data_IF_801273105967
#
_entry.id   IF_801273105967
#
_cell.length_a   1.000
_cell.length_b   1.000
_cell.length_c   1.000
_cell.angle_alpha   90.00
_cell.angle_beta   90.00
_cell.angle_gamma   90.00
#
_symmetry.space_group_name_H-M   'P 1'
#
loop_
_entity.id
_entity.type
_entity.pdbx_description
1 polymer ?
#
# COMPACT_ATOMS: atom_id res chain seq x y z
N UNK A 1 -15.72 -1.35 -8.20
CA UNK A 1 -15.48 -2.25 -7.61
C UNK A 1 -14.29 -3.08 -8.90
N UNK A 2 -13.15 -3.24 -8.10
CA UNK A 2 -11.88 -3.63 -8.78
C UNK A 2 -12.33 -5.47 -9.30
N UNK A 3 -11.81 -5.94 -10.09
CA UNK A 3 -12.33 -7.34 -10.86
C UNK A 3 -10.90 -7.99 -10.69
N UNK A 4 -10.72 -9.21 -10.75
CA UNK A 4 -9.78 -10.08 -10.98
C UNK A 4 -9.96 -10.28 -12.71
N UNK A 5 -8.71 -11.13 -13.04
CA UNK A 5 -8.57 -11.42 -14.71
C UNK A 5 -9.70 -12.43 -15.34
N UNK A 6 -10.62 -13.08 -14.18
CA UNK A 6 -12.22 -13.42 -13.68
C UNK A 6 -12.86 -13.22 -14.21
N UNK A 7 -12.89 -11.21 -13.66
CA UNK A 7 -14.16 -10.60 -13.76
C UNK A 7 -14.58 -10.72 -12.56
N UNK A 8 -14.03 -11.68 -11.43
CA UNK A 8 -15.00 -11.66 -10.23
C UNK A 8 -14.11 -10.61 -9.40
N UNK A 9 -15.61 -9.93 -8.29
CA UNK A 9 -15.07 -8.86 -7.51
C UNK A 9 -14.07 -9.25 -6.30
N UNK A 10 -13.19 -8.26 -5.87
CA UNK A 10 -12.22 -8.37 -5.44
C UNK A 10 -12.43 -6.81 -4.15
N UNK A 11 -12.22 -6.06 -4.30
CA UNK A 11 -12.30 -4.65 -3.62
C UNK A 11 -13.49 -3.73 -4.64
N UNK A 12 -14.24 -3.30 -2.95
CA UNK A 12 -15.44 -2.03 -3.95
C UNK A 12 -14.97 -0.76 -3.07
N UNK A 13 -14.84 0.18 -3.96
CA UNK A 13 -15.10 1.70 -2.84
C UNK A 13 -15.92 2.46 -3.14
N UNK A 14 -16.48 2.39 -1.94
CA UNK A 14 -17.42 3.32 -1.73
C UNK A 14 -17.45 4.99 -1.63
N UNK A 15 -17.94 5.59 -2.25
CA UNK A 15 -17.69 7.07 -2.00
C UNK A 15 -18.81 7.61 -1.03
N UNK A 16 -18.15 8.70 -0.19
CA UNK A 16 -18.25 9.14 0.57
C UNK A 16 -17.97 11.05 0.68
N UNK A 17 -19.01 11.52 1.39
CA UNK A 17 -18.95 12.97 1.16
C UNK A 17 -17.50 13.32 1.40
N UNK A 18 -16.85 13.10 2.90
CA UNK A 18 -15.96 13.28 4.00
C UNK A 18 -15.21 12.04 4.39
N UNK A 19 -14.00 12.30 4.05
CA UNK A 19 -13.08 10.68 4.96
C UNK A 19 -11.99 11.31 6.06
N UNK A 20 -12.33 11.17 6.96
CA UNK A 20 -10.79 11.73 7.70
C UNK A 20 -9.63 10.79 7.47
N UNK A 21 -8.43 11.51 7.19
CA UNK A 21 -7.53 10.76 6.69
C UNK A 21 -6.59 9.87 7.81
N UNK A 22 -6.46 8.85 8.18
CA UNK A 22 -5.48 8.35 9.27
C UNK A 22 -4.15 9.33 9.18
N UNK A 23 -3.87 9.54 10.43
CA UNK A 23 -2.56 10.12 10.38
C UNK A 23 -1.51 8.89 11.11
N UNK A 24 -1.72 7.81 11.07
CA UNK A 24 -0.85 6.51 11.34
C UNK A 24 0.42 6.91 10.61
N UNK A 25 1.61 6.66 10.72
CA UNK A 25 2.00 5.91 12.15
C UNK A 25 1.60 6.38 13.46
N UNK A 26 1.77 7.80 13.43
CA UNK A 26 1.39 8.65 14.67
C UNK A 26 0.22 10.05 14.23
N UNK A 27 -0.21 9.95 15.59
CA UNK A 27 -1.12 11.19 15.20
C UNK A 27 -2.50 10.76 15.96
N UNK A 28 -3.68 11.09 15.99
CA UNK A 28 -4.97 11.03 16.58
C UNK A 28 -5.94 10.43 15.98
N UNK A 29 -5.64 10.24 14.69
CA UNK A 29 -6.30 9.60 13.89
C UNK A 29 -6.01 8.11 13.31
N UNK A 30 -6.58 7.31 14.06
CA UNK A 30 -5.95 5.98 13.92
C UNK A 30 -6.37 5.57 12.10
N UNK A 31 -5.62 4.17 11.53
CA UNK A 31 -6.03 3.95 10.74
C UNK A 31 -7.70 2.82 10.26
N UNK A 32 -8.05 3.50 9.47
CA UNK A 32 -9.40 2.23 9.65
C UNK A 32 -9.11 1.33 8.77
N UNK A 33 -8.43 1.24 7.83
CA UNK A 33 -7.86 -0.03 6.84
C UNK A 33 -6.22 0.30 6.59
N UNK A 34 -5.81 -1.15 6.35
CA UNK A 34 -4.76 -1.36 5.89
C UNK A 34 -4.28 -2.68 5.08
N UNK A 35 -4.10 -2.36 3.77
CA UNK A 35 -3.25 -3.46 2.63
C UNK A 35 -1.99 -3.35 3.00
N UNK A 36 -1.61 -5.15 2.57
CA UNK A 36 -0.06 -5.45 2.46
C UNK A 36 -0.43 -5.86 1.59
N UNK A 37 0.37 -5.81 0.28
CA UNK A 37 0.73 -6.09 -1.03
C UNK A 37 2.45 -6.85 -0.97
N UNK A 38 2.49 -7.44 -1.85
CA UNK A 38 3.79 -8.66 -2.00
C UNK A 38 4.37 -8.19 -3.78
N UNK A 39 5.72 -7.76 -3.29
CA UNK A 39 6.03 -8.01 -4.69
C UNK A 39 7.36 -9.04 -4.88
N UNK A 40 7.95 -9.80 -5.98
CA UNK A 40 8.71 -10.60 -5.75
C UNK A 40 10.09 -10.43 -5.72
N UNK A 41 10.69 -9.10 -5.92
CA UNK A 41 11.93 -8.35 -5.94
C UNK A 41 12.30 -7.20 -5.38
N UNK A 42 13.11 -6.78 -4.91
CA UNK A 42 13.59 -5.43 -4.90
C UNK A 42 13.28 -4.83 -6.36
N UNK A 43 13.54 -5.04 -7.49
CA UNK A 43 13.19 -4.63 -8.39
C UNK A 43 12.16 -3.84 -9.09
N UNK A 44 11.13 -4.81 -8.16
CA UNK A 44 9.55 -4.64 -8.60
C UNK A 44 9.12 -4.08 -7.80
N UNK A 45 9.53 -3.90 -6.31
CA UNK A 45 8.99 -2.78 -5.25
C UNK A 45 9.73 -1.51 -5.71
N UNK A 46 10.37 -1.16 -6.21
CA UNK A 46 10.87 -0.08 -7.19
C UNK A 46 10.19 0.56 -8.14
N UNK A 47 9.70 -0.25 -8.90
CA UNK A 47 8.76 -0.14 -10.12
C UNK A 47 7.72 0.11 -9.72
N UNK A 48 6.71 -0.75 -8.37
CA UNK A 48 5.48 -0.31 -7.54
C UNK A 48 5.67 1.15 -7.10
N UNK A 49 6.94 1.61 -6.51
CA UNK A 49 6.85 2.44 -5.98
C UNK A 49 7.04 3.93 -6.99
N UNK A 50 7.67 3.98 -8.17
CA UNK A 50 7.18 4.33 -9.30
C UNK A 50 5.68 5.17 -9.35
N UNK A 51 5.28 3.99 -9.44
CA UNK A 51 3.28 3.81 -9.63
C UNK A 51 2.75 3.89 -9.44
N UNK A 52 2.69 3.93 -8.07
CA UNK A 52 1.90 4.70 -6.92
C UNK A 52 2.10 5.91 -6.29
N UNK A 53 3.36 6.56 -6.68
CA UNK A 53 3.24 7.87 -6.55
C UNK A 53 2.97 8.59 -7.91
N UNK A 54 2.80 8.01 -9.04
CA UNK A 54 2.61 8.47 -10.23
C UNK A 54 0.25 8.41 -10.23
N UNK A 55 -0.44 7.44 -8.89
CA UNK A 55 -1.18 7.49 -8.42
C UNK A 55 -2.14 8.31 -8.01
N UNK A 56 -0.65 9.08 -7.03
CA UNK A 56 -1.32 9.81 -6.21
C UNK A 56 -1.24 9.67 -4.59
N UNK A 57 -0.45 8.49 -4.32
CA UNK A 57 0.18 8.03 -3.35
C UNK A 57 1.38 8.51 -2.63
N UNK A 58 1.26 9.21 -1.34
CA UNK A 58 2.11 9.10 -0.47
C UNK A 58 3.49 8.71 0.43
N UNK A 59 4.58 8.89 0.52
CA UNK A 59 5.28 7.53 1.43
C UNK A 59 5.17 8.02 2.86
N UNK A 60 4.54 7.26 3.84
CA UNK A 60 4.61 7.44 5.20
C UNK A 60 6.31 7.04 5.96
N UNK A 61 6.42 5.80 5.15
CA UNK A 61 8.26 5.15 5.55
C UNK A 61 8.92 4.36 4.43
N UNK A 62 9.59 4.81 4.37
CA UNK A 62 10.73 4.04 3.76
C UNK A 62 11.73 3.36 4.10
N UNK A 63 11.57 1.87 3.90
CA UNK A 63 12.87 1.06 4.49
C UNK A 63 13.09 -0.15 3.32
N UNK A 64 13.15 0.43 2.33
CA UNK A 64 13.22 -0.11 0.80
C UNK A 64 14.93 -0.52 0.72
N UNK A 65 15.81 -0.07 1.93
CA UNK A 65 17.27 -0.76 2.37
C UNK A 65 17.25 -1.79 3.59
N UNK A 66 16.45 -1.48 3.77
CA UNK A 66 16.07 -3.07 5.10
C UNK A 66 16.40 -4.49 4.47
N UNK A 67 17.85 -5.25 4.56
CA UNK A 67 18.07 -5.81 4.29
C UNK A 67 17.50 -7.77 4.19
N UNK A 68 16.65 -7.60 5.69
CA UNK A 68 15.74 -8.71 5.99
C UNK A 68 14.47 -8.29 5.14
N UNK A 69 13.47 -7.24 5.44
CA UNK A 69 12.71 -7.31 5.31
C UNK A 69 12.22 -5.71 4.36
N UNK A 70 12.99 -5.57 3.06
CA UNK A 70 12.51 -4.25 2.11
C UNK A 70 10.66 -3.76 2.34
N UNK A 71 10.68 -3.19 2.60
CA UNK A 71 9.20 -2.81 2.17
C UNK A 71 9.31 -0.81 2.36
N UNK A 72 7.69 -0.22 1.67
CA UNK A 72 7.42 0.93 1.32
C UNK A 72 6.27 1.02 2.16
N UNK A 73 5.91 1.95 3.15
CA UNK A 73 3.97 2.54 3.72
C UNK A 73 3.73 3.49 2.96
N UNK A 74 2.59 3.57 2.65
CA UNK A 74 2.03 4.97 1.75
C UNK A 74 0.96 4.97 2.45
N UNK A 75 0.50 6.27 2.08
CA UNK A 75 -0.66 6.54 2.37
C UNK A 75 -1.69 6.66 0.78
N UNK A 76 -3.01 6.29 0.77
CA UNK A 76 -3.53 6.47 -0.92
C UNK A 76 -4.10 7.77 -0.87
N UNK A 77 -4.66 8.51 -2.14
CA UNK A 77 -5.31 9.54 -2.16
C UNK A 77 -6.46 9.94 -0.35
N UNK A 78 -7.04 9.29 -0.25
CA UNK A 78 -8.12 8.74 0.55
C UNK A 78 -7.82 9.12 1.98
N UNK A 79 -6.07 8.88 2.44
CA UNK A 79 -5.73 8.69 3.28
C UNK A 79 -5.39 7.41 4.34
N UNK A 80 -5.88 6.51 3.51
CA UNK A 80 -5.65 4.69 3.79
C UNK A 80 -4.53 4.57 3.67
N UNK A 81 -3.58 3.87 4.72
CA UNK A 81 -2.23 3.16 4.64
C UNK A 81 -2.22 1.98 4.01
N UNK A 82 -1.07 1.31 3.45
CA UNK A 82 -1.19 0.56 2.16
C UNK A 82 0.27 -0.06 2.58
N UNK A 83 1.03 -0.87 2.36
CA UNK A 83 2.27 -1.38 2.79
C UNK A 83 2.47 -2.15 1.25
N UNK A 84 3.83 -1.75 0.46
CA UNK A 84 4.16 -3.06 -0.41
C UNK A 84 5.46 -3.25 0.02
N UNK A 85 5.80 -4.71 0.27
CA UNK A 85 6.93 -5.14 0.49
C UNK A 85 7.18 -6.46 -0.22
N UNK A 86 8.82 -6.78 -0.37
CA UNK A 86 9.44 -7.98 -0.87
C UNK A 86 8.50 -9.30 -0.13
N UNK A 87 8.12 -9.89 -1.07
CA UNK A 87 8.07 -11.80 -0.26
C UNK A 87 8.63 -12.20 -0.12
N UNK A 88 9.48 -13.40 1.07
CA UNK A 88 9.97 -13.94 1.62
C UNK A 88 10.36 -14.87 0.38
N UNK A 89 11.31 -14.82 0.09
CA UNK A 89 11.63 -16.45 -0.58
C UNK A 89 11.49 -17.54 0.07
N UNK A 90 11.87 -17.55 1.39
CA UNK A 90 12.08 -18.84 2.61
C UNK A 90 10.53 -19.23 2.57
N UNK A 91 9.19 -17.96 2.43
CA UNK A 91 7.80 -18.39 2.72
C UNK A 91 7.25 -18.97 1.54
N UNK A 92 8.04 -19.01 -0.07
CA UNK A 92 7.55 -19.08 -1.22
C UNK A 92 7.37 -20.89 -1.58
#
# INVERSE_FOLDING_TARGET
MLRDAAGRGQLAFQQVAVLPPATWPEGPVPQQLHLDLTVPSAADLDVQHERALALGARVLQDLADDPEEPLRVYADPAGHPFCIFVASPAAG
#
